data_IF_082877991640
#
_entry.id   IF_082877991640
#
_cell.length_a   1.000
_cell.length_b   1.000
_cell.length_c   1.000
_cell.angle_alpha   90.00
_cell.angle_beta   90.00
_cell.angle_gamma   90.00
#
_symmetry.space_group_name_H-M   'P 1'
#
loop_
_entity.id
_entity.type
_entity.pdbx_description
1 polymer ?
#
# COMPACT_ATOMS: atom_id res chain seq x y z
N UNK A 1 -14.99 -35.00 17.55
CA UNK A 1 -14.22 -35.05 17.08
C UNK A 1 -14.52 -34.92 16.77
N UNK A 2 -13.91 -34.31 16.53
CA UNK A 2 -13.72 -34.40 16.06
C UNK A 2 -13.07 -33.73 15.55
N UNK A 3 -13.12 -33.83 15.90
CA UNK A 3 -12.69 -32.78 15.37
C UNK A 3 -12.03 -32.97 14.61
N UNK A 4 -11.66 -32.84 14.90
CA UNK A 4 -11.59 -32.10 14.09
C UNK A 4 -11.07 -32.04 14.10
N UNK A 5 -10.42 -31.33 13.74
CA UNK A 5 -10.67 -30.88 13.30
C UNK A 5 -10.34 -30.07 13.28
N UNK A 6 -9.70 -29.87 13.28
CA UNK A 6 -9.68 -29.33 13.21
C UNK A 6 -9.36 -28.64 13.25
N UNK A 7 -9.13 -28.50 13.07
CA UNK A 7 -9.04 -28.05 13.39
C UNK A 7 -8.45 -27.35 13.84
N UNK A 8 -8.65 -27.37 13.66
CA UNK A 8 -8.95 -26.73 14.08
C UNK A 8 -9.21 -26.45 14.64
N UNK A 9 -9.54 -25.97 14.79
CA UNK A 9 -9.65 -25.59 15.61
C UNK A 9 -10.10 -25.44 16.25
N UNK A 10 -10.20 -25.78 16.92
CA UNK A 10 -11.32 -25.76 17.92
C UNK A 10 -11.76 -25.47 17.99
N UNK A 11 -12.03 -24.84 18.36
CA UNK A 11 -12.46 -25.03 18.83
C UNK A 11 -13.26 -24.10 19.22
N UNK A 12 -13.02 -24.00 19.59
CA UNK A 12 -13.94 -23.10 20.07
C UNK A 12 -13.89 -22.61 20.40
N UNK A 13 -14.46 -22.82 21.06
CA UNK A 13 -15.02 -22.73 21.93
C UNK A 13 -16.13 -22.18 21.72
N UNK A 14 -16.73 -22.36 21.70
CA UNK A 14 -17.64 -21.32 21.78
C UNK A 14 -17.47 -20.79 21.15
N UNK A 15 -17.34 -20.75 21.02
CA UNK A 15 -17.46 -19.68 20.13
C UNK A 15 -16.37 -18.67 20.46
N UNK A 16 -15.74 -18.60 20.95
CA UNK A 16 -14.99 -17.77 20.49
C UNK A 16 -14.05 -17.82 19.91
N UNK A 17 -13.42 -18.11 19.57
CA UNK A 17 -12.47 -17.68 18.82
C UNK A 17 -12.27 -17.68 17.38
N UNK A 18 -13.55 -17.18 16.94
CA UNK A 18 -13.08 -16.99 15.72
C UNK A 18 -13.47 -15.87 15.30
N UNK A 19 -13.82 -14.87 15.77
CA UNK A 19 -13.30 -13.37 15.97
C UNK A 19 -12.63 -13.10 14.63
N UNK A 20 -11.23 -13.89 14.71
CA UNK A 20 -10.32 -13.10 14.16
C UNK A 20 -10.86 -13.31 12.55
N UNK A 21 -11.47 -14.12 12.28
CA UNK A 21 -11.95 -14.30 10.86
C UNK A 21 -12.96 -12.83 10.47
N UNK A 22 -13.75 -12.48 11.27
CA UNK A 22 -14.47 -11.23 11.10
C UNK A 22 -13.55 -10.05 10.74
N UNK A 23 -12.32 -9.86 11.33
CA UNK A 23 -11.32 -8.90 11.04
C UNK A 23 -11.02 -9.11 9.08
N UNK A 24 -10.78 -10.37 9.42
CA UNK A 24 -10.46 -10.61 8.06
C UNK A 24 -11.57 -10.09 6.81
N UNK A 25 -12.66 -9.96 7.19
CA UNK A 25 -13.53 -9.92 6.13
C UNK A 25 -13.75 -8.70 6.18
N UNK A 26 -12.85 -7.56 6.75
CA UNK A 26 -12.86 -6.00 6.49
C UNK A 26 -13.50 -5.68 4.76
N UNK A 27 -14.10 -4.70 4.40
CA UNK A 27 -14.96 -4.40 3.61
C UNK A 27 -13.81 -4.30 2.20
N UNK A 28 -13.78 -4.58 1.13
CA UNK A 28 -13.00 -4.83 0.30
C UNK A 28 -12.68 -3.47 0.05
N UNK A 29 -11.40 -2.60 0.11
CA UNK A 29 -10.70 -1.42 -0.76
C UNK A 29 -9.96 -1.23 -1.69
N UNK A 30 -10.31 -0.73 -2.94
CA UNK A 30 -9.82 0.21 -3.99
C UNK A 30 -8.86 0.45 -3.60
N UNK A 31 -7.89 0.96 -3.99
CA UNK A 31 -7.05 2.16 -4.01
C UNK A 31 -6.22 2.10 -4.98
N UNK A 32 -5.41 2.91 -5.33
CA UNK A 32 -4.81 3.00 -6.71
C UNK A 32 -3.48 4.36 -6.68
N UNK A 33 -3.04 4.61 -7.45
CA UNK A 33 -1.95 5.67 -8.24
C UNK A 33 -2.08 5.76 -9.72
N UNK A 34 -2.14 6.88 -9.53
CA UNK A 34 -2.49 7.85 -11.10
C UNK A 34 -1.28 8.73 -11.23
N UNK A 35 -0.62 8.64 -12.36
CA UNK A 35 0.85 9.55 -12.33
C UNK A 35 0.32 11.14 -12.86
N UNK A 36 0.13 11.66 -12.36
CA UNK A 36 0.07 12.96 -13.02
C UNK A 36 1.15 13.85 -13.52
N UNK A 37 2.46 13.62 -13.30
CA UNK A 37 3.87 13.81 -13.86
C UNK A 37 4.59 12.81 -13.96
N UNK A 38 5.27 12.66 -14.75
CA UNK A 38 6.75 12.45 -14.97
C UNK A 38 6.37 11.23 -16.32
N UNK A 39 7.41 10.00 -16.55
CA UNK A 39 7.66 8.93 -17.61
C UNK A 39 6.45 8.50 -18.31
N UNK A 40 5.26 8.10 -17.38
CA UNK A 40 4.08 7.65 -17.67
C UNK A 40 2.87 8.10 -16.95
N UNK A 41 2.98 9.33 -17.79
CA UNK A 41 2.43 10.53 -17.28
C UNK A 41 0.38 9.94 -17.76
N UNK A 42 -0.83 9.81 -16.65
CA UNK A 42 -1.95 9.21 -17.20
C UNK A 42 -2.23 7.78 -16.66
N UNK A 43 -0.81 7.31 -16.18
CA UNK A 43 -1.23 5.93 -16.00
C UNK A 43 -1.57 5.48 -15.12
N UNK A 44 -2.34 4.25 -14.62
CA UNK A 44 -3.08 4.04 -13.21
C UNK A 44 -2.94 3.07 -12.83
N UNK A 45 -2.27 2.53 -11.71
CA UNK A 45 -1.76 1.40 -10.84
C UNK A 45 -2.22 1.18 -9.82
N UNK A 46 -3.10 -0.21 -9.97
CA UNK A 46 -3.67 -0.75 -9.04
C UNK A 46 -2.81 -0.99 -7.54
N UNK A 47 -3.01 -0.76 -6.30
CA UNK A 47 -2.60 -1.28 -5.29
C UNK A 47 -2.90 -2.55 -4.72
N UNK A 48 -2.19 -2.97 -4.01
CA UNK A 48 -2.40 -4.31 -3.19
C UNK A 48 -2.03 -3.90 -1.91
N UNK A 49 -3.06 -4.71 -0.91
CA UNK A 49 -2.66 -4.34 0.66
C UNK A 49 -1.09 -5.14 0.83
N UNK A 50 -0.97 -6.04 0.53
CA UNK A 50 -0.08 -6.44 0.97
C UNK A 50 1.53 -5.98 0.44
N UNK A 51 1.39 -5.18 -0.46
CA UNK A 51 2.39 -4.07 -0.98
C UNK A 51 2.96 -3.96 -2.89
N UNK A 52 2.85 -2.78 -2.83
CA UNK A 52 3.37 -2.10 -4.29
C UNK A 52 4.90 -1.86 -4.07
N UNK A 53 5.42 -1.76 -4.60
CA UNK A 53 6.83 -1.19 -4.88
C UNK A 53 7.27 -0.25 -5.81
N UNK A 54 8.00 0.89 -5.80
CA UNK A 54 8.34 2.42 -6.82
C UNK A 54 9.45 2.35 -6.62
N UNK A 55 10.11 2.41 -7.69
CA UNK A 55 11.53 2.76 -8.10
C UNK A 55 11.53 2.96 -9.33
N UNK A 56 13.17 2.90 -9.61
CA UNK A 56 14.01 3.17 -10.82
C UNK A 56 13.81 1.73 -11.69
N UNK A 57 14.23 0.92 -10.54
CA UNK A 57 14.70 -0.36 -11.13
C UNK A 57 13.46 -1.14 -11.42
N UNK A 58 13.71 -2.23 -12.37
CA UNK A 58 12.77 -2.59 -13.60
C UNK A 58 12.18 -3.75 -12.89
N UNK A 59 12.48 -4.08 -11.62
CA UNK A 59 11.47 -5.45 -11.16
C UNK A 59 10.58 -4.47 -10.08
N UNK A 60 10.40 -3.06 -9.98
CA UNK A 60 9.19 -2.84 -8.74
C UNK A 60 8.11 -2.97 -10.08
N UNK A 61 6.95 -2.84 -9.05
CA UNK A 61 5.93 -3.01 -9.67
C UNK A 61 5.54 -1.65 -10.14
N UNK A 62 5.88 -0.36 -10.11
CA UNK A 62 5.40 1.10 -10.36
C UNK A 62 6.99 1.21 -10.61
N UNK A 63 7.35 1.02 -11.89
CA UNK A 63 8.76 1.74 -12.67
C UNK A 63 8.59 3.32 -13.00
N UNK A 64 9.84 4.12 -11.92
CA UNK A 64 9.12 5.27 -12.50
C UNK A 64 11.00 5.71 -13.14
N UNK A 65 10.79 5.63 -14.63
CA UNK A 65 12.29 6.31 -15.26
C UNK A 65 12.69 7.56 -15.02
N UNK A 66 13.15 7.71 -13.86
CA UNK A 66 14.10 9.12 -13.99
C UNK A 66 15.18 8.91 -13.04
N UNK A 67 16.21 9.89 -13.23
CA UNK A 67 17.54 9.12 -12.73
C UNK A 67 17.16 9.45 -11.16
N UNK A 68 16.59 10.57 -10.90
CA UNK A 68 16.48 11.27 -9.63
C UNK A 68 15.60 10.42 -8.38
N UNK A 69 15.44 9.40 -9.21
CA UNK A 69 14.06 8.30 -8.65
C UNK A 69 15.67 6.77 -7.84
N UNK A 70 15.33 6.42 -6.70
CA UNK A 70 16.12 5.61 -6.19
C UNK A 70 15.79 4.36 -6.78
N UNK A 71 17.00 3.29 -6.87
CA UNK A 71 15.80 1.68 -7.56
C UNK A 71 15.06 1.28 -6.54
N UNK A 72 15.04 1.37 -5.65
CA UNK A 72 13.90 0.50 -4.99
C UNK A 72 13.77 2.08 -3.99
N UNK A 73 12.43 2.80 -4.12
CA UNK A 73 12.91 3.81 -3.79
C UNK A 73 11.43 4.29 -2.38
N UNK A 74 10.38 3.77 -2.71
CA UNK A 74 9.61 3.71 -2.00
C UNK A 74 8.37 2.26 -2.03
N UNK A 75 7.78 2.04 -0.53
CA UNK A 75 7.12 1.33 -1.01
C UNK A 75 5.29 1.25 -0.52
N UNK A 76 4.18 1.03 -0.90
CA UNK A 76 3.09 1.10 -0.30
C UNK A 76 2.34 0.54 -0.14
N UNK A 77 2.25 0.40 1.03
CA UNK A 77 1.29 -0.89 1.74
C UNK A 77 -0.04 -0.96 2.65
N UNK A 78 -1.03 -1.37 2.83
CA UNK A 78 -2.08 -1.40 3.45
C UNK A 78 -2.00 -1.99 5.08
N UNK A 79 -2.40 -1.83 5.84
CA UNK A 79 -3.02 -2.58 7.49
C UNK A 79 -4.35 -2.10 7.77
N UNK A 80 -4.89 -3.27 7.91
CA UNK A 80 -6.77 -2.97 8.69
C UNK A 80 -6.41 -2.36 10.13
N UNK A 81 -7.25 -1.09 9.73
CA UNK A 81 -7.66 -0.63 11.09
C UNK A 81 -9.50 -0.28 11.02
N UNK A 82 -9.80 -1.25 11.93
CA UNK A 82 -10.94 -1.37 12.39
C UNK A 82 -11.79 -2.23 10.85
N UNK A 83 -12.56 -1.85 10.39
CA UNK A 83 -13.01 -2.53 9.37
C UNK A 83 -12.72 -2.23 7.50
N UNK A 84 -11.83 -0.95 7.89
CA UNK A 84 -10.92 -0.80 6.55
C UNK A 84 -9.55 -0.89 6.31
N UNK A 85 -9.12 -0.64 5.17
CA UNK A 85 -7.46 -1.02 4.85
C UNK A 85 -6.75 0.83 4.76
N UNK A 86 -6.25 0.91 5.61
CA UNK A 86 -5.80 1.82 5.59
C UNK A 86 -3.99 2.17 4.93
N UNK A 87 -3.72 2.61 3.75
CA UNK A 87 -2.61 2.59 3.22
C UNK A 87 -1.47 3.51 3.70
N UNK A 88 -0.36 3.43 3.23
CA UNK A 88 0.84 3.87 3.81
C UNK A 88 1.94 4.26 2.89
N UNK A 89 2.81 4.86 2.85
CA UNK A 89 3.95 5.18 1.93
C UNK A 89 4.70 5.25 2.71
N UNK A 90 5.99 4.61 2.48
CA UNK A 90 7.20 4.50 3.32
C UNK A 90 8.89 4.44 2.21
N UNK A 91 9.27 5.42 2.55
CA UNK A 91 10.67 5.71 2.11
C UNK A 91 11.68 4.71 2.48
N UNK A 92 12.14 4.08 1.51
CA UNK A 92 12.98 2.93 1.49
C UNK A 92 15.21 3.61 1.45
N UNK A 93 14.92 4.53 2.54
CA UNK A 93 15.91 5.19 2.16
C UNK A 93 16.77 5.46 0.99
N UNK A 94 15.26 6.03 -0.22
CA UNK A 94 15.98 7.05 -1.37
C UNK A 94 16.84 7.99 -1.09
N UNK A 95 17.35 8.20 -2.34
CA UNK A 95 18.72 9.40 -1.97
C UNK A 95 17.72 10.82 -2.26
N UNK A 96 16.79 10.62 -2.31
CA UNK A 96 16.33 12.20 -2.26
C UNK A 96 15.02 12.68 -1.70
N UNK A 97 14.48 11.48 -1.47
CA UNK A 97 13.39 11.43 -0.62
C UNK A 97 12.17 10.99 -1.38
N UNK A 98 10.99 10.96 -0.45
CA UNK A 98 9.51 10.78 -0.62
C UNK A 98 8.97 11.47 -0.11
N UNK A 99 7.76 12.35 -0.88
CA UNK A 99 7.26 13.63 -0.35
C UNK A 99 6.02 13.29 -0.18
N UNK A 100 5.00 13.59 0.64
CA UNK A 100 3.61 13.23 0.46
C UNK A 100 2.70 15.03 0.98
N UNK A 101 2.04 15.26 -0.04
CA UNK A 101 1.74 16.67 0.16
C UNK A 101 2.94 17.98 -0.03
N UNK A 102 4.19 17.64 -0.02
CA UNK A 102 5.18 18.92 -0.29
C UNK A 102 6.20 18.58 0.73
N UNK A 103 5.69 17.40 1.80
CA UNK A 103 6.79 17.13 2.69
C UNK A 103 7.42 15.90 2.77
N UNK A 104 8.41 15.95 3.03
CA UNK A 104 9.08 14.44 3.08
C UNK A 104 8.63 13.77 4.31
N UNK A 105 8.80 12.34 3.80
CA UNK A 105 8.07 11.70 4.50
C UNK A 105 9.02 10.13 4.76
N UNK A 106 9.24 9.57 5.95
CA UNK A 106 9.84 8.32 6.41
C UNK A 106 8.55 7.14 5.97
N UNK A 107 7.42 7.25 7.03
CA UNK A 107 6.52 6.81 7.00
C UNK A 107 5.17 7.55 6.96
N UNK A 108 4.38 7.38 6.02
CA UNK A 108 2.86 8.11 5.91
C UNK A 108 1.67 7.68 5.52
N UNK A 109 0.50 7.88 6.42
CA UNK A 109 -0.27 6.98 6.02
C UNK A 109 -0.91 8.40 4.73
N UNK A 110 -1.42 7.46 4.10
CA UNK A 110 -2.23 8.21 3.10
C UNK A 110 -3.87 8.48 3.11
N UNK A 111 -4.73 9.55 2.12
CA UNK A 111 -5.92 9.85 2.31
C UNK A 111 -6.17 10.08 0.95
N UNK A 112 -7.36 10.13 0.30
CA UNK A 112 -7.80 10.04 -1.20
C UNK A 112 -7.28 11.08 -1.21
N UNK A 113 -6.62 11.62 -2.37
CA UNK A 113 -6.30 12.61 -3.38
C UNK A 113 -4.81 13.03 -2.72
N UNK A 114 -4.07 12.93 -2.17
CA UNK A 114 -2.45 12.76 -1.42
C UNK A 114 -2.03 12.93 -2.75
N UNK A 115 -0.84 14.03 -2.82
CA UNK A 115 0.08 13.81 -3.66
C UNK A 115 1.70 13.24 -3.43
N UNK A 116 2.01 12.23 -4.07
CA UNK A 116 3.19 12.12 -3.57
C UNK A 116 4.44 12.01 -4.60
N UNK A 117 5.60 12.52 -4.26
CA UNK A 117 6.46 13.22 -5.29
C UNK A 117 7.44 12.33 -5.26
N UNK A 118 7.80 11.39 -6.19
CA UNK A 118 9.24 10.87 -5.58
C UNK A 118 10.18 11.50 -7.16
N UNK A 119 11.20 12.02 -7.19
CA UNK A 119 11.82 12.16 -8.12
C UNK A 119 11.18 13.91 -8.56
N UNK A 120 11.18 13.43 -10.42
CA UNK A 120 10.40 14.78 -10.83
C UNK A 120 8.65 14.05 -10.90
N UNK A 121 8.69 12.99 -10.73
CA UNK A 121 7.43 12.30 -10.79
C UNK A 121 6.55 12.80 -9.77
N UNK A 122 5.06 12.70 -10.27
CA UNK A 122 3.75 13.21 -9.29
C UNK A 122 2.95 11.75 -9.60
N UNK A 123 2.28 11.81 -8.49
CA UNK A 123 1.46 10.18 -8.49
C UNK A 123 0.14 10.80 -7.18
N UNK A 124 -0.85 10.46 -7.89
CA UNK A 124 -2.24 11.02 -6.81
C UNK A 124 -2.58 10.06 -6.26
N UNK A 125 -2.68 9.39 -5.04
CA UNK A 125 -3.44 8.40 -4.37
C UNK A 125 -5.09 8.72 -4.22
N UNK A 126 -5.48 7.44 -4.98
CA UNK A 126 -7.02 7.53 -5.27
C UNK A 126 -7.55 6.30 -3.98
N UNK A 127 -8.66 6.27 -3.15
CA UNK A 127 -9.14 5.37 -2.55
C UNK A 127 -10.86 5.46 -2.37
N UNK A 128 -11.44 4.47 -2.97
CA UNK A 128 -12.76 4.64 -2.62
C UNK A 128 -13.22 4.05 -0.80
#
# INVERSE_FOLDING_TARGET
>A
MSTPLSPTLPPLPDGESEPTLVLVEAKPSFAWLVMLHGPRRGRLYHLRAEGTSLGRGATNDIIVDDEAVSRFHSRLFAEPVFDKLQFYVQDLASANGTFVNGLRVVRQVLHDEDRIVVGQATLVFKQL
#
